data_IF_805264752617
#
_entry.id   IF_805264752617
#
_cell.length_a   1.000
_cell.length_b   1.000
_cell.length_c   1.000
_cell.angle_alpha   90.00
_cell.angle_beta   90.00
_cell.angle_gamma   90.00
#
_symmetry.space_group_name_H-M   'P 1'
#
loop_
_entity.id
_entity.type
_entity.pdbx_description
1 polymer ?
#
# COMPACT_ATOMS: atom_id res chain seq x y z
N UNK A 1 41.51 -23.69 4.84
CA UNK A 1 39.99 -23.86 5.41
C UNK A 1 39.46 -22.34 5.95
N UNK A 2 40.16 -21.56 6.12
CA UNK A 2 39.79 -19.68 6.81
C UNK A 2 39.72 -19.45 5.57
N UNK A 3 39.54 -19.76 3.76
CA UNK A 3 39.16 -18.99 2.95
C UNK A 3 38.02 -18.83 2.69
N UNK A 4 37.53 -20.16 2.68
CA UNK A 4 36.13 -20.94 2.18
C UNK A 4 34.99 -20.22 3.38
N UNK A 5 35.73 -19.63 4.48
CA UNK A 5 34.45 -19.52 5.59
C UNK A 5 33.90 -18.10 5.70
N UNK A 6 35.43 -17.23 4.70
CA UNK A 6 34.82 -15.72 4.46
C UNK A 6 34.17 -15.82 3.28
N UNK A 7 33.99 -16.51 2.47
CA UNK A 7 33.21 -16.76 1.32
C UNK A 7 31.61 -16.68 1.34
N UNK A 8 31.61 -17.99 2.29
CA UNK A 8 30.29 -18.15 2.87
C UNK A 8 29.55 -17.03 3.89
N UNK A 9 30.34 -16.61 4.53
CA UNK A 9 30.13 -15.08 5.45
C UNK A 9 29.46 -14.41 4.71
N UNK A 10 30.18 -13.70 3.19
CA UNK A 10 29.88 -13.00 3.03
C UNK A 10 28.74 -13.23 1.71
N UNK A 11 28.44 -14.64 1.09
CA UNK A 11 27.50 -14.76 0.79
C UNK A 11 25.82 -14.68 1.43
N UNK A 12 26.14 -15.10 2.89
CA UNK A 12 24.88 -15.04 3.67
C UNK A 12 24.29 -12.88 3.90
N UNK A 13 25.52 -12.45 3.67
CA UNK A 13 25.15 -10.84 3.85
C UNK A 13 24.51 -10.36 2.78
N UNK A 14 24.16 -10.67 1.63
CA UNK A 14 23.72 -10.28 0.58
C UNK A 14 22.00 -9.97 0.60
N UNK A 15 21.68 -10.98 1.50
CA UNK A 15 20.06 -11.31 1.34
C UNK A 15 19.28 -10.64 1.79
N UNK A 16 19.75 -9.41 2.53
CA UNK A 16 18.74 -8.24 3.55
C UNK A 16 18.42 -7.06 2.58
N UNK A 17 17.25 -7.33 1.83
CA UNK A 17 16.30 -6.81 1.06
C UNK A 17 15.23 -7.31 1.09
N UNK A 18 14.64 -7.91 1.33
CA UNK A 18 13.33 -9.12 1.12
C UNK A 18 12.38 -8.09 2.15
N UNK A 19 11.25 -6.77 1.66
CA UNK A 19 10.14 -6.80 2.71
C UNK A 19 9.30 -8.03 2.83
N UNK A 20 9.32 -8.76 3.95
CA UNK A 20 8.50 -10.13 4.17
C UNK A 20 7.06 -9.90 4.00
N UNK A 21 6.63 -10.14 2.69
CA UNK A 21 5.16 -10.34 2.26
C UNK A 21 4.93 -11.59 2.55
N UNK A 22 3.76 -11.34 3.78
CA UNK A 22 3.71 -12.67 4.25
C UNK A 22 3.40 -13.76 3.63
N UNK A 23 3.45 -15.29 3.78
CA UNK A 23 3.14 -16.47 3.01
C UNK A 23 1.92 -16.36 2.41
N UNK A 24 0.95 -16.54 3.58
CA UNK A 24 -0.55 -16.38 3.21
C UNK A 24 -0.92 -15.03 2.03
N UNK A 25 -0.31 -13.78 2.04
CA UNK A 25 0.02 -13.21 1.11
C UNK A 25 0.17 -13.86 -0.26
N UNK A 26 1.68 -13.79 -0.29
CA UNK A 26 1.87 -14.78 -1.24
C UNK A 26 0.80 -15.56 -1.98
N UNK A 27 0.19 -16.51 -1.70
CA UNK A 27 -0.88 -18.33 -1.74
C UNK A 27 -1.86 -17.30 -2.08
N UNK A 28 -2.87 -16.20 -1.28
CA UNK A 28 -3.69 -15.56 -1.73
C UNK A 28 -3.67 -14.66 -3.33
N UNK A 29 -2.65 -13.99 -3.25
CA UNK A 29 -2.31 -13.09 -4.30
C UNK A 29 -2.02 -14.09 -5.72
N UNK A 30 -0.84 -15.30 -5.34
CA UNK A 30 -0.94 -15.92 -6.47
C UNK A 30 -2.05 -16.51 -7.22
N UNK A 31 -3.32 -17.06 -6.95
CA UNK A 31 -4.70 -17.44 -7.14
C UNK A 31 -5.75 -16.50 -7.16
N UNK A 32 -5.24 -15.05 -7.31
CA UNK A 32 -5.84 -13.70 -7.69
C UNK A 32 -5.88 -13.08 -8.76
N UNK A 33 -7.06 -13.61 -9.90
CA UNK A 33 -7.05 -13.03 -10.53
C UNK A 33 -8.00 -11.93 -11.33
N UNK A 34 -8.08 -12.08 -12.83
CA UNK A 34 -8.95 -10.78 -13.17
C UNK A 34 -10.15 -11.30 -13.06
N UNK A 35 -10.44 -12.30 -13.05
CA UNK A 35 -12.24 -12.82 -12.90
C UNK A 35 -12.23 -12.34 -11.32
N UNK A 36 -11.71 -12.85 -10.54
CA UNK A 36 -11.48 -12.46 -8.97
C UNK A 36 -11.82 -10.96 -8.47
N UNK A 37 -11.00 -10.26 -9.28
CA UNK A 37 -10.83 -8.67 -9.67
C UNK A 37 -12.50 -7.96 -10.15
N UNK A 38 -13.00 -8.86 -10.97
CA UNK A 38 -14.55 -8.40 -11.89
C UNK A 38 -15.42 -8.86 -10.57
N UNK A 39 -15.30 -9.58 -9.71
CA UNK A 39 -16.24 -10.43 -8.92
C UNK A 39 -16.41 -8.78 -8.22
N UNK A 40 -15.17 -8.53 -7.70
CA UNK A 40 -15.36 -7.27 -5.98
C UNK A 40 -16.35 -6.46 -6.42
N UNK A 41 -16.55 -6.18 -5.16
CA UNK A 41 -17.77 -5.02 -4.70
C UNK A 41 -16.89 -3.91 -4.46
N UNK A 42 -17.09 -2.68 -4.62
CA UNK A 42 -16.38 -1.25 -4.06
C UNK A 42 -16.95 -1.02 -2.80
N UNK A 43 -17.56 -1.28 -2.35
CA UNK A 43 -18.33 -1.07 -1.11
C UNK A 43 -17.56 -1.97 0.10
N UNK A 44 -16.99 -3.56 -0.76
CA UNK A 44 -16.50 -4.29 0.40
C UNK A 44 -15.33 -4.34 0.74
N UNK A 45 -14.70 -3.65 -0.35
CA UNK A 45 -13.03 -3.24 -0.18
C UNK A 45 -12.43 -2.39 0.98
N UNK A 46 -11.92 -2.71 1.58
CA UNK A 46 -11.20 -2.04 3.08
C UNK A 46 -9.83 -2.56 3.42
N UNK A 47 -8.58 -1.40 3.62
CA UNK A 47 -7.72 -1.39 4.16
C UNK A 47 -8.01 -0.93 5.86
N UNK A 48 -7.33 -1.81 6.70
CA UNK A 48 -6.50 -1.46 7.35
C UNK A 48 -5.02 -0.92 7.33
N UNK A 49 -5.15 0.05 8.00
CA UNK A 49 -3.62 0.66 8.06
C UNK A 49 -3.31 0.97 9.64
N UNK A 50 -2.41 0.44 9.70
CA UNK A 50 -1.74 0.61 11.20
C UNK A 50 -0.32 0.87 11.67
N UNK A 51 -0.25 2.28 12.58
CA UNK A 51 1.31 2.99 13.01
C UNK A 51 1.01 2.70 14.26
N UNK A 52 2.09 3.22 14.82
CA UNK A 52 2.77 3.44 15.94
C UNK A 52 2.13 5.12 16.57
N UNK A 53 2.15 4.80 17.82
CA UNK A 53 1.77 5.97 18.63
C UNK A 53 2.50 7.32 18.46
N UNK A 54 2.13 8.75 17.68
CA UNK A 54 3.07 9.95 17.51
C UNK A 54 3.10 10.09 15.92
N UNK A 55 2.68 8.65 15.64
CA UNK A 55 2.48 8.61 14.00
C UNK A 55 1.08 9.50 13.97
N UNK A 56 0.91 9.83 12.72
CA UNK A 56 -0.92 10.25 12.11
C UNK A 56 -0.67 10.20 10.57
N UNK A 57 -1.81 9.60 9.67
CA UNK A 57 -1.70 9.00 8.69
C UNK A 57 -2.78 10.14 8.10
N UNK A 58 -2.27 10.88 6.73
CA UNK A 58 -2.95 11.59 6.26
C UNK A 58 -3.35 10.37 5.36
N UNK A 59 -5.20 10.61 5.98
CA UNK A 59 -6.04 9.91 4.96
C UNK A 59 -6.51 10.25 3.73
N UNK A 60 -6.80 11.64 3.56
CA UNK A 60 -6.96 12.22 2.36
C UNK A 60 -6.17 11.94 1.02
N UNK A 61 -4.98 11.69 1.51
CA UNK A 61 -3.64 11.72 0.37
C UNK A 61 -3.23 10.06 0.54
N UNK A 62 -4.38 9.10 1.56
CA UNK A 62 -3.55 7.70 1.33
C UNK A 62 -4.93 7.34 0.53
N UNK A 63 -4.15 6.18 -0.53
CA UNK A 63 -4.95 5.37 -1.58
C UNK A 63 -4.90 4.03 -2.15
N UNK A 64 -5.58 3.04 -2.25
CA UNK A 64 -5.65 1.66 -2.85
C UNK A 64 -5.28 2.19 -4.46
N UNK A 65 -4.30 0.92 -4.96
CA UNK A 65 -4.14 0.51 -6.50
C UNK A 65 -4.67 -0.50 -6.51
N UNK A 66 -4.53 -0.76 -8.13
CA UNK A 66 -4.59 -2.06 -8.96
C UNK A 66 -3.80 -1.61 -9.85
N UNK A 67 -2.62 -2.58 -10.51
CA UNK A 67 -1.82 -2.25 -11.56
C UNK A 67 -2.51 -3.75 -12.36
N UNK A 68 -2.31 -3.90 -13.29
CA UNK A 68 -2.99 -4.57 -14.37
C UNK A 68 -2.08 -5.03 -15.25
N UNK A 69 -1.41 -5.67 -15.53
CA UNK A 69 -0.88 -6.02 -16.83
C UNK A 69 -1.16 -7.27 -17.53
N UNK A 70 -1.04 -7.42 -19.22
CA UNK A 70 -1.24 -7.97 -20.13
C UNK A 70 0.21 -8.07 -21.25
N UNK A 71 0.50 -9.17 -21.84
CA UNK A 71 1.04 -9.43 -22.81
C UNK A 71 1.47 -8.05 -23.42
N UNK A 72 0.47 -7.19 -24.13
CA UNK A 72 1.07 -5.96 -24.52
C UNK A 72 0.60 -4.63 -23.54
N UNK A 73 -0.18 -4.99 -22.37
CA UNK A 73 -1.11 -3.47 -22.30
C UNK A 73 -0.51 -3.44 -20.42
N UNK A 74 -0.34 -2.32 -20.17
CA UNK A 74 -0.12 -1.84 -18.37
C UNK A 74 -1.81 -0.89 -18.44
N UNK A 75 -2.48 -0.94 -17.16
CA UNK A 75 -3.57 -0.48 -17.24
C UNK A 75 -3.31 -0.14 -15.30
N UNK A 76 -3.48 0.37 -14.94
CA UNK A 76 -4.10 1.01 -13.42
C UNK A 76 -5.13 2.24 -12.69
N UNK A 77 -5.35 1.43 -11.99
CA UNK A 77 -6.66 2.19 -10.87
C UNK A 77 -5.62 2.96 -9.89
N UNK A 78 -6.25 4.18 -9.67
CA UNK A 78 -5.89 4.87 -8.15
C UNK A 78 -6.71 5.18 -7.58
N UNK A 79 -7.45 4.35 -6.54
CA UNK A 79 -8.44 4.86 -5.35
C UNK A 79 -8.46 5.66 -3.99
N UNK A 80 -8.79 6.92 -4.13
CA UNK A 80 -8.98 7.35 -3.01
C UNK A 80 -9.39 7.00 -1.49
N UNK A 81 -8.94 6.92 -0.75
CA UNK A 81 -9.55 6.29 0.86
C UNK A 81 -10.02 7.52 1.68
N UNK A 82 -11.30 6.81 2.30
CA UNK A 82 -12.13 7.50 3.42
C UNK A 82 -11.77 6.46 4.87
N UNK A 83 -12.29 7.45 5.30
CA UNK A 83 -12.17 6.50 7.35
C UNK A 83 -13.60 6.14 6.96
N UNK A 84 -13.37 4.88 7.85
CA UNK A 84 -14.71 4.50 8.54
C UNK A 84 -14.42 4.09 9.87
N UNK A 85 -13.29 4.36 10.57
CA UNK A 85 -13.03 4.33 11.87
C UNK A 85 -11.73 4.11 11.68
N UNK A 86 -10.96 5.10 13.19
CA UNK A 86 -9.88 4.84 13.99
C UNK A 86 -10.12 4.80 15.43
N UNK A 87 -9.30 3.65 15.74
CA UNK A 87 -9.36 3.46 17.52
C UNK A 87 -7.35 2.95 17.63
N UNK A 88 -7.44 3.46 19.27
CA UNK A 88 -6.18 2.65 19.53
C UNK A 88 -6.06 1.63 19.57
N UNK A 89 -4.97 0.55 19.59
CA UNK A 89 -4.89 -0.74 19.15
C UNK A 89 -2.86 -1.25 19.91
N UNK A 90 -2.95 -2.39 20.01
CA UNK A 90 -1.95 -2.68 20.30
C UNK A 90 -1.39 -3.47 19.30
N UNK A 91 -0.02 -3.40 19.34
CA UNK A 91 0.50 -4.52 18.51
C UNK A 91 1.47 -5.43 19.28
N UNK A 92 1.24 -6.56 19.28
CA UNK A 92 1.91 -7.52 19.97
C UNK A 92 3.73 -7.60 19.04
N UNK A 93 4.50 -7.52 20.63
CA UNK A 93 5.62 -7.88 19.92
C UNK A 93 6.40 -9.33 19.64
N UNK A 94 5.97 -10.03 20.05
CA UNK A 94 6.19 -11.76 20.09
C UNK A 94 6.53 -11.94 21.09
N UNK A 95 6.87 -13.37 21.05
CA UNK A 95 7.54 -13.86 22.53
C UNK A 95 8.98 -13.26 22.83
N UNK A 96 9.49 -12.53 22.20
CA UNK A 96 10.91 -11.69 22.53
C UNK A 96 10.83 -10.04 22.37
N UNK A 97 9.47 -9.59 21.90
CA UNK A 97 9.74 -8.09 22.44
C UNK A 97 8.56 -7.36 23.05
N UNK A 98 8.39 -6.13 23.09
CA UNK A 98 7.47 -5.71 24.01
C UNK A 98 6.49 -5.14 22.68
N UNK A 99 5.15 -5.15 23.55
CA UNK A 99 3.93 -4.59 22.63
C UNK A 99 4.18 -3.26 22.19
N UNK A 100 3.89 -2.91 21.03
CA UNK A 100 4.08 -1.27 20.57
C UNK A 100 2.41 -0.68 20.39
N UNK A 101 2.19 0.32 21.34
CA UNK A 101 1.04 1.08 21.19
C UNK A 101 0.51 1.98 20.19
N UNK A 102 -0.14 1.99 19.45
CA UNK A 102 -0.48 2.13 17.81
C UNK A 102 -2.02 2.53 17.81
N UNK A 103 -2.10 3.00 16.49
CA UNK A 103 -3.37 3.48 16.09
C UNK A 103 -3.77 2.51 14.88
N UNK A 104 -5.07 2.11 14.77
CA UNK A 104 -5.80 1.51 13.46
C UNK A 104 -6.32 2.46 12.70
N UNK A 105 -6.49 2.46 11.62
CA UNK A 105 -7.05 2.94 10.81
C UNK A 105 -7.92 2.08 9.87
N UNK A 106 -9.04 1.85 10.12
CA UNK A 106 -10.06 1.24 8.95
C UNK A 106 -10.85 2.46 7.85
N UNK A 107 -10.21 1.80 6.44
CA UNK A 107 -10.59 2.48 5.52
C UNK A 107 -11.16 2.11 4.62
N UNK A 108 -12.44 3.03 3.51
CA UNK A 108 -12.60 2.12 2.60
C UNK A 108 -12.51 3.32 0.99
N UNK A 109 -13.15 2.17 0.04
CA UNK A 109 -13.03 3.18 -1.08
C UNK A 109 -13.98 4.52 -1.03
N UNK A 110 -13.49 6.01 -1.26
CA UNK A 110 -14.06 7.01 -1.26
C UNK A 110 -15.58 6.93 -2.36
N UNK A 111 -16.72 7.34 -2.41
CA UNK A 111 -17.63 7.05 -3.06
C UNK A 111 -17.44 7.73 -4.80
N UNK A 112 -16.77 8.68 -4.40
CA UNK A 112 -15.94 9.78 -5.64
C UNK A 112 -15.06 8.50 -6.83
N UNK A 113 -14.69 7.88 -6.15
CA UNK A 113 -13.53 6.89 -6.85
C UNK A 113 -14.12 5.70 -7.08
N UNK A 114 -15.17 4.72 -6.97
CA UNK A 114 -16.31 4.38 -7.23
C UNK A 114 -16.54 3.87 -8.89
N UNK A 115 -16.72 4.84 -9.69
CA UNK A 115 -17.43 4.96 -11.03
C UNK A 115 -15.96 4.67 -11.81
N UNK A 116 -14.48 5.17 -11.13
CA UNK A 116 -13.10 5.19 -11.92
C UNK A 116 -12.70 3.22 -11.69
N UNK A 117 -13.66 3.04 -10.56
CA UNK A 117 -13.37 1.40 -10.02
C UNK A 117 -14.33 0.57 -10.72
N UNK A 118 -15.43 0.59 -11.40
CA UNK A 118 -16.11 0.29 -12.21
C UNK A 118 -15.84 -0.12 -13.46
N UNK A 119 -15.47 1.11 -13.86
CA UNK A 119 -14.61 1.42 -15.49
C UNK A 119 -13.15 0.32 -15.48
N UNK A 120 -12.33 0.38 -14.10
CA UNK A 120 -11.43 -0.30 -14.54
C UNK A 120 -12.12 -1.73 -14.60
N UNK A 121 -13.24 -2.24 -14.07
CA UNK A 121 -13.97 -3.64 -14.18
C UNK A 121 -14.76 -3.96 -15.76
N UNK A 122 -14.52 -2.72 -16.14
CA UNK A 122 -15.11 -2.66 -18.10
C UNK A 122 -14.27 -3.23 -18.40
N UNK A 123 -13.18 -2.98 -18.57
CA UNK A 123 -11.93 -2.72 -19.05
C UNK A 123 -11.78 -4.02 -19.02
N UNK A 124 -11.39 -4.58 -17.92
CA UNK A 124 -10.88 -5.90 -17.37
C UNK A 124 -11.45 -7.17 -18.36
N UNK A 125 -13.10 -6.87 -18.77
CA UNK A 125 -14.11 -8.40 -19.04
C UNK A 125 -13.85 -7.71 -20.59
N UNK A 126 -13.20 -7.16 -21.14
CA UNK A 126 -13.23 -6.73 -22.71
C UNK A 126 -11.39 -7.38 -22.85
N UNK A 127 -10.55 -6.91 -21.92
CA UNK A 127 -9.42 -7.17 -21.84
C UNK A 127 -8.52 -8.02 -20.27
N UNK A 128 -8.39 -9.29 -20.91
CA UNK A 128 -8.18 -10.10 -19.73
C UNK A 128 -6.41 -9.64 -18.97
N UNK A 129 -6.49 -9.08 -18.21
CA UNK A 129 -4.91 -9.31 -17.46
C UNK A 129 -4.36 -10.30 -17.10
N UNK A 130 -3.39 -10.82 -17.16
CA UNK A 130 -2.30 -11.68 -17.03
C UNK A 130 -1.71 -11.94 -15.43
N UNK A 131 -2.10 -10.71 -15.06
CA UNK A 131 -1.58 -10.53 -13.43
C UNK A 131 -2.21 -8.91 -12.79
N UNK A 132 -2.49 -8.94 -11.82
CA UNK A 132 -3.41 -8.17 -11.17
C UNK A 132 -2.44 -7.82 -9.59
N UNK A 133 -2.04 -6.92 -9.58
CA UNK A 133 -0.90 -6.39 -8.25
C UNK A 133 -1.97 -5.25 -7.91
N UNK A 134 -2.01 -5.59 -6.70
CA UNK A 134 -2.55 -4.49 -5.27
C UNK A 134 -1.40 -3.82 -4.41
N UNK A 135 -1.78 -2.51 -4.40
CA UNK A 135 -1.04 -1.88 -3.60
C UNK A 135 -1.36 -0.80 -3.09
N UNK A 136 -1.37 -0.60 -1.73
CA UNK A 136 -1.65 0.44 -0.79
C UNK A 136 -0.48 1.01 -0.49
N UNK A 137 -0.67 2.63 -0.47
CA UNK A 137 0.10 3.68 -0.24
C UNK A 137 -0.67 4.62 1.05
N UNK A 138 0.09 4.17 2.05
CA UNK A 138 -0.18 5.44 3.45
C UNK A 138 0.61 6.44 2.65
N UNK A 139 0.18 7.74 3.67
CA UNK A 139 0.63 9.15 3.52
C UNK A 139 0.60 9.35 5.32
N UNK A 140 1.83 9.28 5.58
CA UNK A 140 2.07 10.20 7.08
C UNK A 140 1.55 11.50 6.86
N UNK A 141 0.93 12.41 8.04
CA UNK A 141 0.21 13.48 7.83
C UNK A 141 1.39 14.05 9.04
N UNK A 142 1.66 13.72 10.42
CA UNK A 142 2.72 14.09 11.53
C UNK A 142 3.18 12.62 11.84
N UNK A 143 4.29 13.06 12.14
CA UNK A 143 5.42 12.24 13.04
C UNK A 143 6.44 13.04 13.88
N UNK A 144 7.10 11.94 15.06
CA UNK A 144 8.29 12.83 15.86
C UNK A 144 9.21 13.52 15.00
N UNK A 145 9.36 14.22 15.67
CA UNK A 145 10.63 15.02 14.96
C UNK A 145 12.15 14.35 14.63
N UNK A 146 12.25 13.38 15.62
CA UNK A 146 13.65 12.81 15.30
C UNK A 146 13.29 10.90 14.91
N UNK A 147 12.12 11.16 14.39
CA UNK A 147 12.11 9.88 13.46
C UNK A 147 12.36 9.77 12.23
N UNK A 148 13.17 9.01 12.03
CA UNK A 148 14.06 8.45 10.27
C UNK A 148 13.31 7.53 9.54
N UNK A 149 11.60 6.39 10.90
CA UNK A 149 11.83 5.55 9.43
C UNK A 149 10.10 5.67 10.36
N UNK A 150 9.02 5.24 9.99
CA UNK A 150 8.06 4.41 10.57
C UNK A 150 7.69 2.79 9.85
N UNK A 151 7.38 2.40 11.50
CA UNK A 151 6.63 0.64 10.59
C UNK A 151 5.56 0.96 10.35
N UNK A 152 5.10 0.04 9.51
CA UNK A 152 3.54 0.36 8.85
C UNK A 152 3.39 -1.40 9.15
N UNK A 153 1.73 -1.39 9.32
CA UNK A 153 0.81 -2.92 9.30
C UNK A 153 -0.04 -2.62 8.01
N UNK A 154 -0.36 -3.16 7.09
CA UNK A 154 -1.30 -2.95 6.09
C UNK A 154 -2.13 -4.36 5.95
N UNK A 155 -3.28 -4.26 6.68
CA UNK A 155 -4.48 -5.46 6.16
C UNK A 155 -5.19 -4.85 5.11
N UNK A 156 -5.87 -5.88 4.22
CA UNK A 156 -6.61 -5.49 3.12
C UNK A 156 -8.13 -6.79 3.13
N UNK A 157 -9.41 -6.00 3.01
CA UNK A 157 -10.39 -6.87 2.61
C UNK A 157 -10.68 -6.54 1.47
N UNK A 158 -10.88 -7.58 0.15
CA UNK A 158 -11.56 -7.33 -1.13
C UNK A 158 -12.70 -8.05 -1.17
N UNK A 159 -13.49 -9.15 0.22
CA UNK A 159 -14.89 -9.30 0.07
C UNK A 159 -15.37 -9.29 1.51
N UNK A 160 -16.56 -8.65 1.53
CA UNK A 160 -17.42 -9.04 2.66
C UNK A 160 -17.24 -10.34 3.21
N UNK A 161 -17.34 -11.67 2.62
CA UNK A 161 -17.70 -12.90 2.79
C UNK A 161 -15.99 -13.18 3.34
N UNK A 162 -15.20 -12.35 3.21
CA UNK A 162 -13.75 -13.08 3.41
C UNK A 162 -13.10 -12.06 4.47
N UNK A 163 -12.69 -12.62 5.04
CA UNK A 163 -11.69 -11.90 6.38
C UNK A 163 -10.52 -11.18 5.77
N UNK A 164 -10.13 -10.10 6.21
CA UNK A 164 -8.53 -9.43 6.38
C UNK A 164 -7.68 -10.44 6.39
N UNK A 165 -6.68 -10.16 4.79
CA UNK A 165 -5.82 -10.94 5.33
C UNK A 165 -4.41 -9.33 5.09
N UNK A 166 -3.19 -10.36 5.77
CA UNK A 166 -2.02 -8.86 5.80
C UNK A 166 -1.65 -8.95 4.59
N UNK A 167 -1.30 -7.41 3.92
CA UNK A 167 -0.33 -7.41 3.00
C UNK A 167 0.62 -6.65 3.41
N UNK A 168 1.24 -6.19 4.47
CA UNK A 168 2.52 -5.49 4.90
C UNK A 168 2.08 -5.84 6.37
N UNK A 169 3.34 -6.92 6.84
CA UNK A 169 3.65 -6.96 8.21
C UNK A 169 4.54 -6.19 8.91
N UNK A 170 4.68 -4.92 9.71
CA UNK A 170 6.05 -4.51 10.43
C UNK A 170 6.84 -3.63 9.19
N UNK A 171 6.40 -3.23 8.25
CA UNK A 171 7.49 -3.17 6.95
C UNK A 171 8.14 -1.15 7.42
N UNK A 172 9.25 -1.22 7.65
CA UNK A 172 9.72 0.27 7.98
C UNK A 172 9.91 1.23 6.74
N UNK A 173 9.28 2.28 6.49
CA UNK A 173 9.24 2.93 5.70
C UNK A 173 10.20 4.42 6.08
N UNK A 174 11.05 5.05 4.77
CA UNK A 174 12.30 5.73 5.17
C UNK A 174 11.20 7.46 4.94
N UNK A 175 11.03 8.12 6.52
CA UNK A 175 10.75 9.06 6.12
C UNK A 175 11.46 10.16 5.04
N UNK A 176 12.22 10.08 4.92
CA UNK A 176 13.20 11.23 4.39
C UNK A 176 12.66 11.15 2.50
N UNK A 177 12.44 9.47 2.22
CA UNK A 177 11.86 9.17 0.96
C UNK A 177 10.63 10.00 0.54
N UNK A 178 9.88 9.97 1.63
CA UNK A 178 8.11 10.47 1.74
C UNK A 178 8.54 11.99 1.81
N UNK A 179 9.18 12.74 2.36
CA UNK A 179 9.51 14.35 2.38
C UNK A 179 9.83 14.25 0.47
N UNK A 180 10.88 13.75 0.13
CA UNK A 180 10.87 13.72 -1.71
C UNK A 180 9.80 13.77 -2.69
N UNK A 181 9.19 13.10 -1.98
CA UNK A 181 7.62 12.59 -2.86
C UNK A 181 6.68 14.17 -2.77
N UNK A 182 6.44 14.27 -1.48
CA UNK A 182 6.36 15.80 -1.47
C UNK A 182 6.65 17.14 -2.42
N UNK A 183 8.12 17.25 -2.01
CA UNK A 183 8.41 18.31 -3.16
C UNK A 183 8.05 17.86 -4.23
N UNK A 184 8.55 16.86 -5.16
CA UNK A 184 7.97 16.71 -6.50
C UNK A 184 6.52 16.56 -6.88
N UNK A 185 5.50 16.44 -6.11
CA UNK A 185 3.96 16.47 -6.12
C UNK A 185 3.75 17.97 -6.79
N UNK A 186 4.57 18.86 -5.50
CA UNK A 186 4.18 20.12 -5.00
C UNK A 186 4.49 20.79 -6.49
N UNK A 187 5.89 20.49 -6.85
CA UNK A 187 6.28 21.28 -8.68
C UNK A 187 5.73 20.55 -10.10
N UNK A 188 4.82 19.77 -9.59
CA UNK A 188 4.35 19.22 -11.11
C UNK A 188 3.30 19.72 -11.13
N UNK A 189 2.47 20.22 -9.73
CA UNK A 189 1.06 20.74 -9.92
C UNK A 189 1.09 22.21 -10.37
N UNK A 190 2.68 22.90 -9.91
CA UNK A 190 2.10 23.63 -10.56
C UNK A 190 2.90 24.38 -11.44
N UNK A 191 3.61 23.43 -12.58
CA UNK A 191 3.94 23.09 -13.88
C UNK A 191 2.47 23.40 -14.68
N UNK A 192 1.73 22.19 -14.39
CA UNK A 192 0.58 21.93 -15.01
C UNK A 192 -0.31 23.52 -14.95
N UNK A 193 -0.48 25.02 -14.00
CA UNK A 193 -0.89 26.02 -13.56
C UNK A 193 -0.52 27.14 -14.79
N UNK A 194 0.40 26.66 -15.12
CA UNK A 194 1.41 27.66 -15.54
C UNK A 194 1.39 27.80 -17.24
N UNK A 195 0.20 26.53 -17.74
CA UNK A 195 0.49 26.33 -19.33
C UNK A 195 -0.89 26.54 -20.05
N UNK A 196 -1.59 27.44 -18.99
CA UNK A 196 -2.91 27.45 -18.81
C UNK A 196 -3.50 29.22 -18.86
N UNK A 197 -2.41 29.64 -19.10
CA UNK A 197 -2.36 31.41 -19.32
C UNK A 197 -2.91 31.44 -20.79
N UNK A 198 -4.03 32.11 -21.28
CA UNK A 198 -4.36 32.38 -22.60
C UNK A 198 -3.41 33.94 -22.82
N UNK A 199 -2.82 33.65 -24.29
CA UNK A 199 -1.92 34.22 -24.54
C UNK A 199 -3.00 35.47 -25.28
N UNK A 200 -2.29 36.80 -24.48
CA UNK A 200 -3.62 38.18 -25.08
C UNK A 200 -2.45 38.56 -25.84
#
# INVERSE_FOLDING_TARGET
>A
MFRILTLAFFLCTAISACTSVPLSTMAKLSTFDWQDFNALQAGDIQVKITVPQGFELNIERSWLGFELSSEHNHHSGRFDLQRLSTQASVIDGGLFGSDIAATTYRLQLQPESRPAFTELQAYLRQHKADNVMIRVVPKIKRYPANAEFVSVWIDLQLSSQEGFFTLVDGSQLSLSTLKVQRANATDRANEKTTQDLPSN
#
